data_IF_535076692513
#
_entry.id   IF_535076692513
#
_cell.length_a   1.000
_cell.length_b   1.000
_cell.length_c   1.000
_cell.angle_alpha   90.00
_cell.angle_beta   90.00
_cell.angle_gamma   90.00
#
_symmetry.space_group_name_H-M   'P 1'
#
loop_
_entity.id
_entity.type
_entity.pdbx_description
1 polymer ?
#
# COMPACT_ATOMS: atom_id res chain seq x y z
N UNK A 1 4.64 -27.11 -8.26
CA UNK A 1 4.30 -26.72 -9.39
C UNK A 1 2.91 -26.77 -9.60
N UNK A 2 2.18 -26.10 -8.62
CA UNK A 2 0.55 -26.08 -8.50
C UNK A 2 0.53 -25.12 -7.48
N UNK A 3 0.24 -24.05 -7.68
CA UNK A 3 -0.07 -23.04 -6.90
C UNK A 3 0.50 -21.57 -7.48
N UNK A 4 0.15 -21.51 -8.95
CA UNK A 4 0.11 -20.23 -9.63
C UNK A 4 -1.56 -19.93 -10.04
N UNK A 5 -2.34 -20.93 -9.52
CA UNK A 5 -3.94 -20.64 -9.71
C UNK A 5 -4.69 -19.67 -8.99
N UNK A 6 -3.63 -18.72 -7.85
CA UNK A 6 -4.41 -18.27 -6.57
C UNK A 6 -4.32 -16.83 -7.21
N UNK A 7 -3.89 -16.06 -8.18
CA UNK A 7 -4.17 -14.90 -9.00
C UNK A 7 -5.38 -14.75 -9.47
N UNK A 8 -5.86 -15.91 -10.10
CA UNK A 8 -7.33 -15.95 -10.57
C UNK A 8 -8.04 -16.13 -9.85
N UNK A 9 -7.66 -16.66 -7.93
CA UNK A 9 -8.95 -16.83 -6.85
C UNK A 9 -9.31 -15.41 -6.24
N UNK A 10 -8.54 -14.45 -6.30
CA UNK A 10 -9.54 -13.42 -5.32
C UNK A 10 -10.08 -12.57 -6.20
N UNK A 11 -9.93 -12.73 -7.66
CA UNK A 11 -11.09 -11.87 -8.64
C UNK A 11 -12.37 -12.68 -8.09
N UNK A 12 -12.44 -14.26 -7.70
CA UNK A 12 -13.93 -14.80 -7.98
C UNK A 12 -14.44 -14.79 -6.92
N UNK A 13 -14.54 -14.37 -5.74
CA UNK A 13 -14.91 -14.14 -4.70
C UNK A 13 -16.26 -13.59 -4.65
N UNK A 14 -16.99 -12.60 -5.49
CA UNK A 14 -18.00 -11.65 -5.54
C UNK A 14 -19.03 -12.72 -6.23
N UNK A 15 -19.32 -13.48 -7.01
CA UNK A 15 -20.55 -14.04 -8.23
C UNK A 15 -20.93 -15.29 -7.26
N UNK A 16 -21.40 -15.20 -6.63
CA UNK A 16 -23.14 -16.13 -6.38
C UNK A 16 -24.36 -15.48 -6.28
N UNK A 17 -24.97 -14.73 -7.52
CA UNK A 17 -26.26 -14.34 -7.63
C UNK A 17 -26.56 -13.82 -8.73
N UNK A 18 -27.36 -13.94 -9.73
CA UNK A 18 -28.32 -13.99 -10.99
C UNK A 18 -27.89 -13.42 -11.42
N UNK A 19 -28.05 -14.27 -12.94
CA UNK A 19 -27.77 -14.57 -14.72
C UNK A 19 -29.32 -13.20 -14.74
N UNK A 20 -28.86 -11.75 -15.08
CA UNK A 20 -29.84 -10.99 -16.18
C UNK A 20 -28.25 -10.59 -16.71
N UNK A 21 -28.49 -10.74 -17.65
CA UNK A 21 -27.85 -9.46 -18.83
C UNK A 21 -28.52 -8.12 -19.15
N UNK A 22 -27.37 -7.75 -18.11
CA UNK A 22 -27.66 -6.04 -17.59
C UNK A 22 -26.44 -5.73 -18.25
N UNK A 23 -26.25 -5.12 -18.98
CA UNK A 23 -24.62 -3.68 -18.67
C UNK A 23 -24.27 -3.14 -17.35
N UNK A 24 -24.17 -3.74 -16.12
CA UNK A 24 -23.82 -3.49 -14.97
C UNK A 24 -22.79 -2.68 -15.11
N UNK A 25 -23.04 -1.27 -14.04
CA UNK A 25 -21.65 -0.39 -14.13
C UNK A 25 -21.54 -0.84 -12.64
N UNK A 26 -20.54 -1.25 -12.27
CA UNK A 26 -20.05 -1.29 -10.75
C UNK A 26 -19.29 0.11 -10.26
N UNK A 27 -19.95 0.47 -9.23
CA UNK A 27 -19.48 2.17 -8.54
C UNK A 27 -18.74 1.62 -7.08
N UNK A 28 -17.86 2.39 -7.45
CA UNK A 28 -16.39 1.69 -6.20
C UNK A 28 -16.00 3.48 -5.72
N UNK A 29 -15.83 3.90 -4.52
CA UNK A 29 -14.93 4.71 -4.22
C UNK A 29 -13.25 4.27 -3.83
N UNK A 30 -12.85 3.51 -4.03
CA UNK A 30 -12.14 2.74 -3.96
C UNK A 30 -11.08 2.45 -2.25
N UNK A 31 -12.35 1.94 -1.65
CA UNK A 31 -12.09 2.26 0.05
C UNK A 31 -13.11 0.27 0.10
N UNK A 32 -11.79 -0.07 1.16
CA UNK A 32 -12.44 -1.65 1.88
C UNK A 32 -12.84 -1.10 3.17
N UNK A 33 -13.62 -1.92 3.35
CA UNK A 33 -13.67 -1.78 5.34
C UNK A 33 -14.51 -3.11 5.85
N UNK A 34 -14.54 -2.89 7.32
CA UNK A 34 -15.08 -3.81 8.13
C UNK A 34 -16.20 -3.45 9.05
N UNK A 35 -17.03 -4.28 9.78
CA UNK A 35 -17.49 -3.99 10.88
C UNK A 35 -16.39 -4.26 12.00
N UNK A 36 -15.72 -3.30 13.15
CA UNK A 36 -15.20 -3.60 13.70
C UNK A 36 -15.72 -3.91 14.54
N UNK A 37 -14.88 -5.19 15.34
CA UNK A 37 -15.12 -6.15 16.82
C UNK A 37 -14.02 -5.66 17.73
N UNK A 38 -13.43 -4.21 17.33
CA UNK A 38 -12.28 -4.02 18.47
C UNK A 38 -12.88 -3.06 19.42
N UNK A 39 -13.11 -3.09 20.44
CA UNK A 39 -13.91 -2.74 21.63
C UNK A 39 -12.93 -0.83 21.95
N UNK A 40 -11.61 -0.86 21.36
CA UNK A 40 -11.07 0.01 21.64
C UNK A 40 -10.97 1.14 20.28
N UNK A 41 -11.59 0.88 19.54
CA UNK A 41 -11.75 1.34 17.85
C UNK A 41 -12.82 1.36 17.13
N UNK A 42 -13.95 2.04 17.16
CA UNK A 42 -15.27 1.73 16.33
C UNK A 42 -15.81 0.47 16.50
N UNK A 43 -16.06 0.15 17.40
CA UNK A 43 -16.93 -0.97 17.67
C UNK A 43 -17.88 -0.82 17.07
N UNK A 44 -18.92 -1.96 16.71
CA UNK A 44 -20.19 -2.09 16.11
C UNK A 44 -20.26 -0.91 14.50
N UNK A 45 -19.32 -0.32 14.45
CA UNK A 45 -19.18 0.40 13.16
C UNK A 45 -18.46 0.15 12.10
N UNK A 46 -18.18 0.75 11.10
CA UNK A 46 -17.68 0.31 9.84
C UNK A 46 -16.42 1.25 10.00
N UNK A 47 -14.70 -0.02 9.97
CA UNK A 47 -13.42 0.86 10.04
C UNK A 47 -13.00 0.82 8.22
N UNK A 48 -12.57 1.89 7.77
CA UNK A 48 -11.66 1.81 6.60
C UNK A 48 -10.35 0.83 6.94
N UNK A 49 -10.61 -0.12 6.20
CA UNK A 49 -8.97 -0.73 6.16
C UNK A 49 -8.18 -0.78 5.06
N UNK A 50 -8.66 -0.52 4.46
CA UNK A 50 -7.44 0.20 3.08
C UNK A 50 -8.44 1.43 2.37
N UNK A 51 -7.54 2.58 1.30
CA UNK A 51 -7.94 3.31 0.39
C UNK A 51 -6.62 3.08 -0.78
N UNK A 52 -7.57 2.84 -1.64
CA UNK A 52 -6.46 2.50 -2.90
C UNK A 52 -6.02 4.13 -3.35
N UNK A 53 -4.65 3.99 -4.13
CA UNK A 53 -4.15 5.56 -4.25
C UNK A 53 -5.13 6.01 -5.81
N UNK A 54 -5.32 7.41 -6.23
CA UNK A 54 -5.71 8.05 -6.94
C UNK A 54 -7.29 7.83 -7.18
N UNK A 55 -7.74 7.00 -6.38
CA UNK A 55 -9.33 6.63 -5.98
C UNK A 55 -10.11 7.86 -5.77
N UNK A 56 -11.55 8.01 -5.84
CA UNK A 56 -12.18 9.17 -5.24
C UNK A 56 -12.05 9.13 -3.63
N UNK A 57 -11.84 8.03 -2.89
CA UNK A 57 -11.72 8.38 -1.48
C UNK A 57 -10.91 8.80 -1.20
N UNK A 58 -9.32 8.35 -1.71
CA UNK A 58 -8.12 8.96 -1.48
C UNK A 58 -8.17 10.36 -1.98
N UNK A 59 -8.53 10.97 -2.91
CA UNK A 59 -8.69 12.16 -3.65
C UNK A 59 -9.53 12.73 -2.38
N UNK A 60 -10.64 12.47 -2.11
CA UNK A 60 -11.16 13.41 -0.89
C UNK A 60 -10.68 12.98 0.67
N UNK A 61 -9.22 12.38 0.64
CA UNK A 61 -8.73 12.83 2.03
C UNK A 61 -9.50 11.75 3.30
N UNK A 62 -9.92 10.41 2.85
CA UNK A 62 -10.53 9.05 3.52
C UNK A 62 -9.03 8.78 3.82
N UNK A 63 -8.86 7.97 5.20
CA UNK A 63 -7.28 7.37 5.52
C UNK A 63 -8.01 6.00 6.03
N UNK A 64 -6.91 5.25 6.02
CA UNK A 64 -6.77 3.58 6.95
C UNK A 64 -7.34 4.23 8.59
N UNK A 65 -8.31 3.76 9.01
CA UNK A 65 -8.42 3.22 10.08
C UNK A 65 -9.82 4.49 10.48
N UNK A 66 -10.11 5.02 9.27
CA UNK A 66 -11.25 5.93 9.60
C UNK A 66 -12.38 5.41 10.15
N UNK A 67 -13.06 5.80 10.94
CA UNK A 67 -14.37 5.31 11.37
C UNK A 67 -15.66 5.64 10.54
N UNK A 68 -16.55 5.13 9.98
CA UNK A 68 -17.37 5.73 9.24
C UNK A 68 -19.08 6.02 9.81
N UNK A 69 -19.26 7.12 10.46
CA UNK A 69 -20.18 7.16 11.07
C UNK A 69 -21.92 7.08 10.57
N UNK A 70 -21.77 8.13 9.52
CA UNK A 70 -23.13 7.79 8.58
C UNK A 70 -22.46 8.02 7.01
N UNK A 71 -23.50 7.15 6.60
CA UNK A 71 -23.57 7.25 4.77
C UNK A 71 -24.68 8.03 4.22
N UNK A 72 -24.68 9.18 3.74
CA UNK A 72 -25.61 10.12 3.44
C UNK A 72 -26.63 10.49 4.57
N UNK A 73 -26.27 10.36 6.21
CA UNK A 73 -26.36 10.84 6.27
C UNK A 73 -27.52 9.95 6.90
N UNK A 74 -27.37 8.46 7.09
CA UNK A 74 -27.57 7.44 7.43
C UNK A 74 -27.01 6.94 8.71
N UNK A 75 -26.89 6.42 9.88
CA UNK A 75 -26.23 6.16 10.96
C UNK A 75 -25.41 4.69 10.82
N UNK A 76 -24.20 4.54 10.57
CA UNK A 76 -23.86 2.45 10.43
C UNK A 76 -23.93 1.98 11.72
N UNK A 77 -24.17 3.04 13.00
CA UNK A 77 -23.54 2.37 14.44
C UNK A 77 -24.92 0.89 14.25
N UNK A 78 -24.21 -0.12 14.80
CA UNK A 78 -24.91 -1.86 14.88
C UNK A 78 -25.53 -1.81 13.43
N UNK A 79 -25.14 -1.59 12.46
CA UNK A 79 -26.16 -1.59 11.20
C UNK A 79 -24.83 -2.93 10.51
N UNK A 80 -25.97 -3.92 10.14
CA UNK A 80 -24.52 -5.54 9.58
C UNK A 80 -23.90 -4.92 8.50
N UNK A 81 -22.85 -5.62 7.79
CA UNK A 81 -22.08 -5.00 6.69
C UNK A 81 -22.92 -5.30 5.69
N UNK A 82 -24.11 -6.20 5.08
CA UNK A 82 -24.89 -6.03 4.05
C UNK A 82 -25.92 -4.75 4.32
N UNK A 83 -26.24 -4.39 4.82
CA UNK A 83 -26.86 -2.79 5.02
C UNK A 83 -26.00 -1.56 4.68
N UNK A 84 -24.54 -1.63 5.45
CA UNK A 84 -23.91 -0.82 4.73
C UNK A 84 -23.20 -0.49 3.32
N UNK A 85 -23.08 -1.64 3.49
CA UNK A 85 -22.63 -1.95 1.32
C UNK A 85 -23.65 -1.61 0.83
N UNK A 86 -25.03 -1.64 0.71
CA UNK A 86 -25.91 -1.30 0.15
C UNK A 86 -26.02 0.26 0.15
N UNK A 87 -25.88 1.28 0.84
CA UNK A 87 -25.91 2.20 1.21
C UNK A 87 -24.76 2.90 0.29
N UNK A 88 -23.37 2.59 0.71
CA UNK A 88 -22.37 2.59 0.02
C UNK A 88 -21.94 2.43 -1.43
N UNK A 89 -22.32 1.36 -2.24
CA UNK A 89 -22.81 0.92 -3.16
C UNK A 89 -23.87 0.63 -3.85
N UNK A 90 -24.87 1.13 -3.85
CA UNK A 90 -26.40 1.48 -4.25
C UNK A 90 -26.25 2.31 -5.36
N UNK A 91 -26.16 1.59 -6.93
CA UNK A 91 -25.69 2.33 -7.89
C UNK A 91 -26.73 3.74 -8.20
N UNK A 92 -27.77 4.20 -7.41
CA UNK A 92 -28.82 4.74 -7.89
C UNK A 92 -28.42 6.18 -7.70
N UNK A 93 -27.38 6.70 -6.98
CA UNK A 93 -27.44 7.99 -5.89
C UNK A 93 -25.86 8.42 -7.32
N UNK A 94 -25.41 9.78 -7.47
CA UNK A 94 -23.75 9.75 -8.20
C UNK A 94 -22.89 10.55 -6.78
N UNK A 95 -22.86 10.75 -5.96
CA UNK A 95 -22.30 11.05 -4.97
C UNK A 95 -22.60 10.53 -3.89
N UNK A 96 -21.97 10.40 -3.01
CA UNK A 96 -22.29 9.90 -1.23
C UNK A 96 -21.73 11.36 -0.14
N UNK A 97 -22.16 11.38 0.74
CA UNK A 97 -21.71 12.30 1.78
C UNK A 97 -21.04 11.06 2.85
N UNK A 98 -19.83 11.01 3.28
CA UNK A 98 -19.41 10.00 4.72
C UNK A 98 -19.09 11.08 5.95
N UNK A 99 -19.61 11.02 6.86
CA UNK A 99 -19.22 11.55 8.31
C UNK A 99 -18.78 10.17 8.52
N UNK A 100 -17.34 11.30 8.65
CA UNK A 100 -15.81 10.41 9.64
C UNK A 100 -15.87 10.80 10.71
N UNK A 101 -15.40 9.72 11.84
CA UNK A 101 -14.64 10.36 12.99
C UNK A 101 -13.16 9.39 13.08
N UNK A 102 -12.18 10.02 13.66
CA UNK A 102 -11.01 9.21 13.47
C UNK A 102 -10.10 9.92 15.27
N UNK A 103 -8.70 9.90 14.68
CA UNK A 103 -7.86 10.74 15.68
C UNK A 103 -7.63 12.24 15.83
N UNK A 104 -7.84 12.60 13.89
CA UNK A 104 -7.88 13.67 14.36
C UNK A 104 -9.03 14.79 14.60
N UNK A 105 -10.70 13.92 13.54
CA UNK A 105 -11.61 14.94 14.14
C UNK A 105 -12.48 13.74 15.03
N UNK A 106 -13.74 14.00 15.45
CA UNK A 106 -15.07 13.97 15.99
C UNK A 106 -16.24 13.56 14.94
N UNK A 107 -16.16 14.64 13.74
CA UNK A 107 -16.97 14.74 12.93
C UNK A 107 -16.50 15.55 11.65
N UNK A 108 -16.10 14.85 10.74
CA UNK A 108 -16.04 15.45 9.48
C UNK A 108 -16.48 14.85 7.90
N UNK A 109 -17.05 15.80 7.44
CA UNK A 109 -18.38 15.10 6.38
C UNK A 109 -17.17 15.50 5.03
N UNK A 110 -16.91 14.27 4.30
CA UNK A 110 -16.54 13.99 3.28
C UNK A 110 -17.46 14.06 1.99
N UNK A 111 -17.40 14.41 1.09
CA UNK A 111 -18.04 14.05 -0.44
C UNK A 111 -17.50 13.69 -1.23
N UNK A 112 -17.91 12.14 -1.79
CA UNK A 112 -17.15 11.65 -2.83
C UNK A 112 -17.72 11.01 -3.71
N UNK A 113 -17.14 11.70 -4.68
CA UNK A 113 -18.13 11.18 -6.26
C UNK A 113 -17.46 10.03 -6.30
N UNK A 114 -18.41 9.15 -7.35
CA UNK A 114 -18.64 7.93 -7.43
C UNK A 114 -17.85 7.56 -8.85
N UNK A 115 -16.80 6.86 -8.97
CA UNK A 115 -16.00 5.99 -10.12
C UNK A 115 -16.73 4.89 -10.50
N UNK A 116 -17.50 5.03 -11.12
CA UNK A 116 -18.41 4.17 -12.06
C UNK A 116 -17.87 3.82 -13.12
N UNK A 117 -17.63 2.10 -13.16
CA UNK A 117 -17.15 1.80 -14.59
C UNK A 117 -17.49 0.20 -14.74
N UNK A 118 -17.65 -0.05 -16.07
CA UNK A 118 -18.00 -1.27 -16.94
C UNK A 118 -17.68 -2.35 -16.00
N UNK A 119 -18.50 -3.18 -15.70
CA UNK A 119 -17.91 -4.65 -14.77
C UNK A 119 -16.75 -4.99 -15.33
N UNK A 120 -16.35 -5.20 -16.52
CA UNK A 120 -15.21 -5.59 -17.31
C UNK A 120 -14.16 -4.35 -17.59
N UNK A 121 -14.19 -3.56 -16.40
CA UNK A 121 -13.17 -2.56 -17.05
C UNK A 121 -11.91 -2.86 -16.90
N UNK A 122 -10.84 -2.85 -16.85
CA UNK A 122 -9.63 -3.01 -16.73
C UNK A 122 -8.94 -1.57 -16.58
N UNK A 123 -8.66 -0.63 -15.65
CA UNK A 123 -8.03 0.40 -15.74
C UNK A 123 -6.54 0.07 -16.02
N UNK A 124 -5.89 1.17 -16.14
CA UNK A 124 -4.01 1.31 -16.22
C UNK A 124 -3.67 1.15 -15.06
N UNK A 125 -4.28 1.16 -13.82
CA UNK A 125 -3.68 0.83 -12.13
C UNK A 125 -3.76 -0.16 -11.94
N UNK A 126 -4.66 -1.24 -12.59
CA UNK A 126 -4.76 -2.99 -12.45
C UNK A 126 -3.47 -3.57 -13.10
N UNK A 127 -3.48 -2.79 -14.75
CA UNK A 127 -2.82 -3.39 -15.58
C UNK A 127 -1.33 -3.28 -15.52
N UNK A 128 -0.56 -1.92 -14.58
CA UNK A 128 0.41 -1.34 -14.24
C UNK A 128 0.91 -2.90 -13.24
N UNK A 129 0.01 -3.56 -12.36
CA UNK A 129 0.20 -4.58 -11.81
C UNK A 129 0.68 -5.89 -12.51
N UNK A 130 -0.28 -6.37 -13.52
CA UNK A 130 -0.89 -7.25 -14.18
C UNK A 130 1.14 -7.75 -14.64
N UNK A 131 1.18 -6.29 -15.32
CA UNK A 131 2.74 -6.18 -16.10
C UNK A 131 3.61 -5.78 -15.63
N UNK A 132 4.10 -6.21 -14.16
CA UNK A 132 4.80 -5.39 -13.19
C UNK A 132 6.35 -5.63 -13.55
N UNK A 133 6.33 -6.69 -14.06
CA UNK A 133 7.74 -7.73 -14.50
C UNK A 133 8.47 -6.63 -15.72
N UNK A 134 7.88 -5.68 -16.66
CA UNK A 134 8.56 -4.18 -17.04
C UNK A 134 9.14 -3.62 -16.11
N UNK A 135 9.02 -2.96 -15.48
CA UNK A 135 9.30 -2.31 -14.47
C UNK A 135 9.17 -2.73 -12.71
N UNK A 136 9.85 -3.53 -12.43
CA UNK A 136 9.86 -3.88 -10.84
C UNK A 136 10.43 -3.03 -10.27
N UNK A 137 11.03 -2.18 -10.71
CA UNK A 137 11.67 -0.62 -10.29
C UNK A 137 10.85 0.10 -9.59
N UNK A 138 9.50 0.31 -10.68
CA UNK A 138 8.49 1.11 -10.26
C UNK A 138 7.04 0.75 -9.48
N UNK A 139 7.00 -0.66 -9.84
CA UNK A 139 5.57 -1.81 -9.67
C UNK A 139 6.30 -2.83 -9.05
N UNK A 140 6.25 -3.01 -7.39
CA UNK A 140 5.90 -3.85 -6.70
C UNK A 140 5.03 -3.62 -5.23
N UNK A 141 4.93 -5.46 -5.12
CA UNK A 141 4.35 -5.89 -3.26
C UNK A 141 5.52 -6.90 -2.87
N UNK A 142 5.80 -6.05 -1.56
CA UNK A 142 6.90 -6.68 -0.34
C UNK A 142 6.14 -6.83 0.97
N UNK A 143 6.30 -7.81 1.17
CA UNK A 143 5.93 -8.38 2.85
C UNK A 143 7.07 -8.12 3.73
N UNK A 144 7.03 -8.03 4.69
CA UNK A 144 7.98 -8.15 6.58
C UNK A 144 7.25 -8.16 7.10
N UNK A 145 7.55 -8.59 8.36
CA UNK A 145 7.14 -9.26 9.51
C UNK A 145 8.15 -8.43 10.92
N UNK A 146 7.54 -8.05 11.93
CA UNK A 146 8.45 -7.29 12.91
C UNK A 146 7.98 -7.94 13.84
N UNK A 147 8.56 -8.61 15.34
CA UNK A 147 8.46 -9.15 16.08
C UNK A 147 8.15 -8.01 17.02
N UNK A 148 6.84 -7.47 16.79
CA UNK A 148 5.96 -6.40 17.98
C UNK A 148 5.45 -6.96 18.85
N UNK A 149 5.16 -6.60 20.35
CA UNK A 149 3.90 -6.91 21.27
C UNK A 149 3.50 -5.47 21.58
N UNK A 150 2.16 -6.06 21.18
CA UNK A 150 0.82 -4.96 21.15
C UNK A 150 0.40 -5.41 22.46
N UNK A 151 -0.04 -4.90 22.88
CA UNK A 151 -1.00 -4.97 24.71
C UNK A 151 -2.13 -3.64 25.14
N UNK A 152 -2.74 -3.60 24.57
CA UNK A 152 -3.98 -2.39 24.41
C UNK A 152 -4.62 -3.01 25.77
N UNK A 153 -5.17 -1.78 26.39
CA UNK A 153 -6.58 -2.04 27.57
C UNK A 153 -7.96 -1.84 26.36
N UNK A 154 -8.39 -2.81 26.48
CA UNK A 154 -9.81 -3.30 25.67
C UNK A 154 -11.45 -2.45 26.60
N UNK A 155 -11.01 -1.94 27.89
CA UNK A 155 -11.95 -0.61 28.18
C UNK A 155 -11.67 0.76 27.83
N UNK A 156 -10.97 0.81 26.67
CA UNK A 156 -10.63 2.09 26.54
C UNK A 156 -10.73 2.40 24.77
N UNK A 157 -11.89 3.62 24.75
CA UNK A 157 -12.14 3.91 23.39
C UNK A 157 -11.07 5.22 23.19
N UNK A 158 -10.14 4.68 22.04
CA UNK A 158 -9.05 5.46 21.43
C UNK A 158 -9.34 6.68 20.78
N UNK A 159 -10.72 7.09 20.56
CA UNK A 159 -11.44 8.11 19.42
C UNK A 159 -11.52 9.23 20.31
N UNK A 160 -11.70 9.24 22.20
CA UNK A 160 -11.85 9.96 22.74
C UNK A 160 -10.14 10.47 23.42
N UNK A 161 -8.93 10.14 22.44
CA UNK A 161 -7.80 10.74 23.18
C UNK A 161 -7.19 11.62 21.46
N UNK A 162 -6.55 12.49 21.85
CA UNK A 162 -6.40 13.22 20.80
C UNK A 162 -5.04 14.17 21.34
N UNK A 163 -4.78 14.59 22.32
CA UNK A 163 -3.43 14.92 22.85
C UNK A 163 -2.32 14.06 23.56
N UNK A 164 -1.04 14.65 23.61
CA UNK A 164 -0.15 13.80 24.42
C UNK A 164 0.95 14.58 24.56
N UNK A 165 2.10 14.34 25.74
CA UNK A 165 2.96 14.86 25.79
C UNK A 165 3.94 13.62 26.56
N UNK A 166 5.22 13.82 26.74
CA UNK A 166 6.28 12.75 27.07
C UNK A 166 6.18 13.05 28.80
N UNK A 167 6.20 11.87 28.93
CA UNK A 167 6.45 11.90 30.58
C UNK A 167 8.02 12.64 30.82
N UNK A 168 7.85 13.62 31.70
CA UNK A 168 8.59 14.55 32.57
C UNK A 168 9.97 13.75 33.15
N UNK A 169 10.74 13.59 32.23
CA UNK A 169 11.77 13.42 33.65
C UNK A 169 12.53 14.82 34.73
N UNK A 170 12.96 14.24 35.66
CA UNK A 170 13.32 14.68 36.95
C UNK A 170 14.99 14.99 36.36
N UNK A 171 15.82 14.68 35.53
CA UNK A 171 16.95 15.03 35.46
C UNK A 171 17.18 15.15 33.92
N UNK A 172 18.36 15.56 33.32
CA UNK A 172 18.74 15.87 32.07
C UNK A 172 19.26 14.21 31.19
N UNK A 173 18.24 13.84 30.67
CA UNK A 173 18.68 12.64 30.10
C UNK A 173 19.32 12.56 28.90
N UNK A 174 19.92 11.77 28.54
CA UNK A 174 21.03 12.08 27.45
C UNK A 174 20.25 12.11 25.68
N UNK A 175 21.14 12.35 24.63
CA UNK A 175 20.49 13.05 23.76
C UNK A 175 19.89 11.94 22.78
N UNK A 176 20.00 11.09 22.86
CA UNK A 176 19.56 9.79 22.31
C UNK A 176 17.88 10.01 22.49
N UNK A 177 17.84 10.34 23.43
CA UNK A 177 16.47 10.14 24.19
C UNK A 177 15.76 11.61 23.86
N UNK A 178 15.92 13.28 23.70
CA UNK A 178 15.40 13.44 22.96
C UNK A 178 15.29 13.60 21.63
N UNK A 179 15.97 12.63 21.11
CA UNK A 179 16.11 12.42 19.24
C UNK A 179 14.96 10.77 19.10
N UNK A 180 14.69 9.55 20.38
CA UNK A 180 14.10 8.62 19.93
C UNK A 180 12.44 9.33 20.04
N UNK A 181 12.26 10.43 21.20
CA UNK A 181 10.95 11.03 21.30
C UNK A 181 10.63 11.86 20.06
N UNK A 182 11.60 12.43 19.56
CA UNK A 182 11.10 13.09 17.92
C UNK A 182 10.58 12.51 17.33
N UNK A 183 11.31 11.27 17.28
CA UNK A 183 10.53 10.06 16.22
C UNK A 183 9.12 9.76 16.64
N UNK A 184 9.37 9.47 17.91
CA UNK A 184 7.78 9.40 18.06
C UNK A 184 6.88 10.46 18.30
N UNK A 185 7.42 11.29 18.08
CA UNK A 185 6.60 12.84 18.23
C UNK A 185 5.98 12.69 16.88
N UNK A 186 6.67 12.64 16.06
CA UNK A 186 6.60 12.19 14.30
C UNK A 186 5.94 11.69 14.21
N UNK A 187 5.90 10.54 14.35
CA UNK A 187 4.69 9.66 14.33
C UNK A 187 3.60 9.54 14.44
N UNK A 188 3.85 10.09 16.11
CA UNK A 188 2.18 10.58 16.61
C UNK A 188 1.34 11.57 16.24
N UNK A 189 2.13 12.33 15.27
CA UNK A 189 1.31 13.78 14.98
C UNK A 189 0.82 13.10 13.26
N UNK A 190 1.73 11.74 12.68
CA UNK A 190 1.30 11.55 11.32
C UNK A 190 -0.31 10.42 11.80
N UNK A 191 -0.28 10.02 13.05
CA UNK A 191 -1.33 9.63 13.39
C UNK A 191 -2.57 10.37 13.70
N UNK A 192 -2.33 11.40 13.91
CA UNK A 192 -2.95 12.85 14.03
C UNK A 192 -3.04 13.12 15.19
N UNK A 193 -2.36 12.73 16.36
CA UNK A 193 -2.30 13.19 17.33
C UNK A 193 -1.29 14.82 17.82
N UNK A 194 -1.78 15.80 18.49
CA UNK A 194 -1.88 16.77 19.17
C UNK A 194 -0.97 17.01 20.03
N UNK A 195 0.40 17.41 19.94
CA UNK A 195 1.41 17.73 21.33
C UNK A 195 0.43 18.84 22.05
N UNK A 196 0.09 18.31 23.51
CA UNK A 196 -0.21 19.37 24.53
C UNK A 196 0.84 19.18 25.71
N UNK A 197 1.22 20.43 26.05
CA UNK A 197 2.33 20.17 27.11
C UNK A 197 1.90 20.56 28.75
N UNK A 198 0.28 21.13 28.37
CA UNK A 198 -0.08 21.67 29.45
C UNK A 198 -1.47 20.75 30.19
N UNK A 199 -2.41 20.07 29.57
CA UNK A 199 -3.39 19.30 29.61
C UNK A 199 -3.50 18.32 28.34
N UNK A 200 -2.14 17.59 28.34
CA UNK A 200 -2.77 16.22 27.17
C UNK A 200 -3.34 15.42 28.07
N UNK A 201 -4.11 14.72 26.81
CA UNK A 201 -5.20 13.20 27.02
C UNK A 201 -4.10 12.07 27.64
N UNK A 202 -3.28 11.83 26.82
CA UNK A 202 -2.23 10.59 27.56
C UNK A 202 -1.25 11.15 27.37
N UNK A 203 0.28 10.55 28.27
CA UNK A 203 1.18 10.63 29.15
C UNK A 203 1.96 9.37 27.92
N UNK A 204 3.25 9.87 27.03
CA UNK A 204 3.60 9.12 26.04
C UNK A 204 4.90 8.54 27.14
N UNK A 205 5.48 7.15 27.51
CA UNK A 205 7.03 6.61 27.72
C UNK A 205 7.56 6.09 26.98
N UNK A 206 8.78 6.26 26.50
CA UNK A 206 9.59 5.66 25.67
C UNK A 206 10.90 4.93 26.36
N UNK A 207 10.67 3.80 25.97
CA UNK A 207 12.16 2.89 26.88
C UNK A 207 12.60 1.88 25.65
N UNK A 208 14.13 1.81 25.91
CA UNK A 208 14.99 1.18 25.02
C UNK A 208 16.26 0.33 25.25
N UNK A 209 16.80 -0.82 24.86
CA UNK A 209 17.88 -1.33 25.11
C UNK A 209 18.41 -1.67 24.13
N UNK A 210 20.22 -1.80 24.41
CA UNK A 210 20.71 -2.11 23.32
C UNK A 210 22.09 -3.08 24.16
N UNK A 211 21.96 -4.13 24.16
CA UNK A 211 23.15 -4.99 24.38
C UNK A 211 23.84 -6.29 23.42
N UNK A 212 24.71 -6.99 24.16
CA UNK A 212 25.33 -8.07 23.63
C UNK A 212 24.04 -9.29 23.88
N UNK A 213 24.06 -10.12 22.75
CA UNK A 213 23.46 -11.39 22.95
C UNK A 213 24.06 -12.30 23.76
N UNK A 214 23.71 -13.04 25.10
CA UNK A 214 24.59 -14.12 25.37
C UNK A 214 23.99 -15.10 25.00
N UNK A 215 23.14 -15.13 24.08
CA UNK A 215 22.73 -16.99 23.46
C UNK A 215 23.62 -16.64 22.21
N UNK A 216 24.31 -15.55 22.01
CA UNK A 216 24.47 -16.12 20.40
C UNK A 216 25.64 -17.14 20.06
N UNK A 217 25.46 -17.31 19.36
CA UNK A 217 26.57 -18.95 18.68
C UNK A 217 27.16 -18.88 17.91
N UNK A 218 28.58 -18.23 17.63
CA UNK A 218 29.15 -17.93 16.42
C UNK A 218 29.80 -19.31 15.60
N UNK A 219 29.19 -20.68 16.12
CA UNK A 219 29.27 -21.22 14.96
C UNK A 219 28.06 -21.91 14.17
N UNK A 220 27.08 -20.99 14.44
CA UNK A 220 25.96 -20.86 12.96
C UNK A 220 26.12 -19.99 12.16
N UNK A 221 26.24 -19.53 11.32
CA UNK A 221 26.86 -18.44 10.49
C UNK A 221 25.74 -17.65 10.01
N UNK A 222 25.49 -16.82 10.76
CA UNK A 222 24.40 -15.69 10.34
C UNK A 222 25.04 -14.47 10.04
N UNK A 223 26.41 -14.32 9.60
CA UNK A 223 27.35 -13.26 9.03
C UNK A 223 26.28 -12.62 7.71
N UNK A 224 26.38 -12.00 7.36
CA UNK A 224 25.64 -11.14 6.02
C UNK A 224 23.89 -11.29 6.45
N UNK A 225 23.36 -11.99 6.73
CA UNK A 225 21.89 -11.94 7.17
C UNK A 225 21.30 -10.92 7.31
N UNK A 226 20.73 -9.99 6.46
CA UNK A 226 19.79 -8.69 6.62
C UNK A 226 18.44 -9.35 6.33
N UNK A 227 17.17 -8.74 6.77
CA UNK A 227 16.08 -8.34 6.72
C UNK A 227 15.34 -6.95 6.16
N UNK A 228 14.22 -7.23 5.42
CA UNK A 228 13.97 -5.71 4.54
C UNK A 228 12.98 -5.04 5.74
N UNK A 229 13.22 -3.52 5.83
CA UNK A 229 12.38 -2.73 6.18
C UNK A 229 11.83 -1.81 5.17
N UNK A 230 10.29 -0.83 5.78
CA UNK A 230 9.95 0.14 5.04
C UNK A 230 10.76 1.54 5.97
N UNK A 231 11.02 2.10 4.86
CA UNK A 231 11.64 3.62 5.32
C UNK A 231 10.81 4.55 4.83
N UNK A 232 9.69 4.70 5.82
CA UNK A 232 8.64 6.30 5.70
C UNK A 232 9.19 7.17 5.08
N UNK A 233 10.42 7.58 5.41
CA UNK A 233 11.00 8.94 5.15
C UNK A 233 11.06 9.29 3.42
N UNK A 234 12.10 7.74 3.33
CA UNK A 234 12.75 7.76 1.67
C UNK A 234 11.31 7.15 0.75
N UNK A 235 10.47 6.68 1.70
CA UNK A 235 9.15 5.68 0.44
C UNK A 235 9.70 4.16 0.09
N UNK A 236 11.04 3.86 0.02
CA UNK A 236 11.49 2.71 -0.32
C UNK A 236 12.04 1.81 1.32
N UNK A 237 12.18 0.69 0.36
CA UNK A 237 12.85 -0.95 0.77
C UNK A 237 14.17 -0.83 1.27
N UNK A 238 14.32 -0.80 2.59
CA UNK A 238 16.25 -0.49 2.93
C UNK A 238 16.00 -2.20 3.43
N UNK A 239 17.81 -2.77 3.37
CA UNK A 239 18.48 -3.53 4.19
C UNK A 239 18.72 -3.32 5.40
N UNK A 240 17.91 -3.89 6.37
CA UNK A 240 18.84 -3.98 8.09
C UNK A 240 19.75 -5.14 8.22
N UNK A 241 21.28 -5.11 9.03
CA UNK A 241 20.83 -5.86 9.72
C UNK A 241 20.47 -6.61 10.57
N UNK A 242 18.92 -7.27 10.71
CA UNK A 242 17.76 -7.49 11.55
C UNK A 242 17.69 -9.00 11.00
N UNK A 243 17.80 -9.66 11.90
CA UNK A 243 17.04 -11.21 11.82
C UNK A 243 15.57 -11.38 11.41
N UNK A 244 15.15 -11.99 10.78
CA UNK A 244 13.34 -12.22 10.39
C UNK A 244 13.03 -12.09 11.20
N UNK A 245 11.90 -11.82 11.76
CA UNK A 245 10.96 -12.52 12.97
C UNK A 245 10.26 -14.00 12.55
N UNK A 246 10.14 -13.91 11.45
CA UNK A 246 9.68 -15.23 10.81
C UNK A 246 11.20 -16.72 11.57
N UNK A 247 12.55 -16.16 11.14
CA UNK A 247 13.21 -16.66 11.78
C UNK A 247 13.36 -17.71 13.03
N UNK A 248 13.02 -18.85 13.44
CA UNK A 248 12.84 -19.58 14.46
C UNK A 248 13.46 -19.61 15.35
N UNK A 249 15.29 -19.24 14.75
CA UNK A 249 16.37 -19.43 15.35
C UNK A 249 17.27 -17.83 15.75
N UNK A 250 16.52 -17.04 15.12
CA UNK A 250 17.08 -15.59 15.56
C UNK A 250 17.82 -15.31 16.55
N UNK A 251 16.77 -15.98 17.82
CA UNK A 251 17.85 -15.68 19.26
C UNK A 251 19.20 -16.04 19.53
N UNK A 252 19.68 -17.33 18.79
CA UNK A 252 21.39 -18.12 18.61
C UNK A 252 21.78 -17.34 17.52
N UNK A 253 21.20 -17.12 16.25
CA UNK A 253 22.04 -15.97 15.89
C UNK A 253 22.50 -14.54 15.56
N UNK A 254 21.54 -14.09 16.44
CA UNK A 254 21.53 -12.56 16.92
C UNK A 254 22.99 -12.25 17.79
N UNK A 255 23.79 -11.55 16.78
CA UNK A 255 25.08 -10.99 17.46
C UNK A 255 24.67 -10.04 19.08
N UNK A 256 23.90 -9.36 19.09
CA UNK A 256 22.97 -7.97 19.30
C UNK A 256 21.23 -8.25 19.58
N UNK A 257 20.51 -7.78 20.66
CA UNK A 257 19.63 -7.32 21.03
C UNK A 257 19.55 -5.94 21.16
N UNK A 258 18.06 -5.56 20.68
CA UNK A 258 17.29 -4.36 20.67
C UNK A 258 15.87 -4.40 20.76
N UNK A 259 16.09 -3.21 21.82
CA UNK A 259 14.60 -3.12 21.74
C UNK A 259 14.43 -1.83 22.00
N UNK A 260 12.88 -1.32 21.48
CA UNK A 260 12.23 -0.45 21.59
C UNK A 260 11.34 -0.31 22.23
N UNK A 261 10.35 0.52 22.74
CA UNK A 261 8.88 0.25 23.32
C UNK A 261 8.23 1.70 23.37
N UNK A 262 7.31 1.82 23.42
CA UNK A 262 6.22 3.05 23.64
C UNK A 262 4.94 2.84 24.56
N UNK A 263 4.68 3.31 25.43
CA UNK A 263 3.71 3.21 26.29
C UNK A 263 2.75 4.52 26.72
N UNK A 264 1.45 4.36 26.08
CA UNK A 264 0.50 5.46 26.86
C UNK A 264 -0.04 5.17 27.95
N UNK A 265 0.08 6.03 28.54
CA UNK A 265 -0.54 6.35 30.03
C UNK A 265 -2.03 7.29 30.44
N UNK A 266 -3.35 7.11 30.49
CA UNK A 266 -4.13 8.02 30.63
C UNK A 266 -4.15 9.15 31.55
N UNK A 267 -4.40 10.11 31.32
CA UNK A 267 -4.28 11.22 31.90
C UNK A 267 -6.29 12.13 32.58
N UNK A 268 -6.61 11.27 31.11
CA UNK A 268 -8.17 12.13 31.41
C UNK A 268 -9.14 11.67 32.12
N UNK A 269 -9.06 10.10 31.74
CA UNK A 269 -10.49 9.54 32.10
C UNK A 269 -10.96 8.79 33.26
N UNK A 270 -9.50 7.88 33.48
CA UNK A 270 -9.66 6.89 34.33
C UNK A 270 -9.16 7.09 35.95
N UNK A 271 -8.02 7.91 36.30
CA UNK A 271 -7.54 8.21 37.70
C UNK A 271 -6.64 9.37 37.23
N UNK A 272 -6.77 10.58 37.45
CA UNK A 272 -6.30 11.84 37.31
C UNK A 272 -4.49 11.58 38.17
N UNK A 273 -5.08 10.77 39.63
CA UNK A 273 -3.76 11.06 40.63
C UNK A 273 -2.83 10.10 39.99
N UNK A 274 -3.43 8.16 38.94
CA UNK A 274 -2.75 7.37 38.82
C UNK A 274 -2.31 7.06 37.72
N UNK A 275 -1.26 7.28 37.17
CA UNK A 275 -0.83 6.38 36.20
C UNK A 275 -1.18 5.74 35.43
N UNK A 276 -2.70 5.63 34.87
CA UNK A 276 -3.08 4.47 34.18
C UNK A 276 -2.25 3.92 32.83
N UNK A 277 -1.63 2.73 32.41
CA UNK A 277 -1.33 2.33 31.52
C UNK A 277 -2.51 1.93 30.42
N UNK A 278 -2.94 2.74 29.62
CA UNK A 278 -3.48 1.72 28.65
C UNK A 278 -3.15 1.66 27.16
N UNK A 279 -2.19 1.75 26.39
CA UNK A 279 -1.33 0.39 25.42
C UNK A 279 0.28 0.77 25.87
N UNK A 280 0.68 -0.61 25.66
CA UNK A 280 2.10 -1.06 25.23
C UNK A 280 2.27 -1.27 23.72
N UNK A 281 3.44 -1.11 22.83
CA UNK A 281 4.02 -1.48 21.92
C UNK A 281 5.11 -1.44 22.20
N UNK A 282 6.26 -2.57 21.72
CA UNK A 282 7.36 -2.49 22.05
C UNK A 282 7.27 -3.52 20.91
N UNK A 283 8.87 -3.82 20.09
CA UNK A 283 10.23 -4.48 19.21
C UNK A 283 10.68 -4.77 19.85
N UNK A 284 11.25 -6.31 19.90
CA UNK A 284 12.62 -6.78 20.24
C UNK A 284 13.20 -7.88 19.07
N UNK A 285 14.03 -7.01 18.95
CA UNK A 285 14.97 -7.13 17.46
C UNK A 285 16.08 -8.16 17.94
N UNK A 286 16.51 -9.32 17.37
CA UNK A 286 17.99 -9.65 17.16
C UNK A 286 18.60 -9.45 16.14
N UNK A 287 20.08 -8.99 15.93
CA UNK A 287 20.53 -8.03 15.08
C UNK A 287 21.84 -9.03 14.76
N UNK A 288 22.49 -8.75 13.50
CA UNK A 288 23.77 -9.30 13.27
C UNK A 288 24.93 -8.80 13.35
N UNK A 289 25.09 -7.51 13.60
CA UNK A 289 25.92 -6.78 13.52
C UNK A 289 25.36 -5.55 14.63
N UNK A 290 26.61 -4.45 14.72
CA UNK A 290 26.34 -3.15 15.78
C UNK A 290 25.33 -2.29 15.00
N UNK A 291 24.51 -1.79 15.73
CA UNK A 291 23.02 -0.77 14.51
C UNK A 291 23.12 0.15 15.88
N UNK A 292 22.95 1.62 15.24
CA UNK A 292 22.82 2.97 16.01
C UNK A 292 20.73 2.67 16.33
N UNK A 293 20.41 3.06 17.36
CA UNK A 293 19.06 3.22 18.09
C UNK A 293 18.67 4.01 17.62
N UNK A 294 19.26 5.25 17.15
CA UNK A 294 18.67 6.08 17.17
C UNK A 294 18.08 5.90 15.10
N UNK A 295 19.16 5.62 14.33
CA UNK A 295 19.05 4.75 12.95
C UNK A 295 17.22 3.53 13.17
N UNK A 296 17.36 2.94 14.25
CA UNK A 296 16.25 1.96 14.13
C UNK A 296 15.13 2.64 14.87
N UNK A 297 15.57 3.84 15.44
CA UNK A 297 14.09 4.77 16.05
C UNK A 297 13.46 5.63 14.87
N UNK A 298 14.82 5.65 14.14
CA UNK A 298 14.12 6.85 12.78
C UNK A 298 13.01 5.66 11.62
N UNK A 299 13.58 4.64 11.46
CA UNK A 299 12.63 3.33 10.69
C UNK A 299 11.84 3.25 11.44
N UNK A 300 11.53 2.53 12.57
CA UNK A 300 10.30 1.65 13.31
C UNK A 300 9.29 2.40 13.93
N UNK A 301 9.86 4.13 14.24
CA UNK A 301 8.96 4.45 15.29
C UNK A 301 7.33 4.42 14.39
N UNK A 302 6.95 5.25 12.89
CA UNK A 302 6.47 4.97 12.18
C UNK A 302 5.61 3.31 12.24
N UNK A 303 6.48 2.58 12.00
CA UNK A 303 5.84 0.95 11.78
C UNK A 303 5.21 0.41 13.03
N UNK A 304 5.80 1.07 14.62
CA UNK A 304 5.50 0.35 15.85
C UNK A 304 3.70 1.05 16.30
N UNK A 305 4.26 2.86 15.56
CA UNK A 305 2.39 3.82 15.26
C UNK A 305 1.38 3.07 14.68
N UNK A 306 1.79 2.27 13.92
CA UNK A 306 0.61 1.59 12.62
C UNK A 306 -0.18 0.89 13.42
N UNK A 307 0.73 0.08 15.04
CA UNK A 307 -0.73 -0.49 15.60
C UNK A 307 -1.41 0.25 16.54
N UNK A 308 -1.55 1.89 16.68
CA UNK A 308 -2.38 2.69 17.36
C UNK A 308 -3.42 3.36 16.26
N UNK A 309 -4.58 3.68 16.45
CA UNK A 309 -5.62 3.31 16.86
C UNK A 309 -5.96 1.73 17.13
N UNK A 310 -6.26 1.35 15.98
CA UNK A 310 -6.79 0.05 15.71
C UNK A 310 -5.93 -0.78 16.38
N UNK A 311 -5.88 -1.20 17.31
CA UNK A 311 -4.99 -2.13 18.00
C UNK A 311 -5.79 -3.41 19.01
N UNK A 312 -4.76 -4.57 18.28
CA UNK A 312 -5.15 -5.62 18.90
C UNK A 312 -4.20 -6.36 20.00
N UNK A 313 -4.10 -7.31 20.50
CA UNK A 313 -3.28 -7.80 21.62
C UNK A 313 -2.82 -8.86 20.13
N UNK A 314 -1.32 -8.98 20.12
CA UNK A 314 -0.32 -9.37 19.37
C UNK A 314 1.34 -9.78 18.99
N UNK A 315 1.82 -10.63 19.03
CA UNK A 315 3.60 -10.64 19.19
C UNK A 315 4.48 -10.30 18.03
N UNK A 316 3.11 -10.38 16.97
CA UNK A 316 4.26 -10.29 15.16
C UNK A 316 2.92 -9.08 14.26
N UNK A 317 3.13 -8.42 14.21
CA UNK A 317 3.11 -7.43 12.60
C UNK A 317 3.25 -7.77 11.59
N UNK A 318 2.88 -8.36 10.63
CA UNK A 318 3.25 -8.59 9.28
C UNK A 318 3.07 -6.63 8.54
N UNK A 319 3.45 -6.52 7.61
CA UNK A 319 3.51 -5.29 6.70
C UNK A 319 3.14 -5.73 5.01
N UNK A 320 2.42 -5.22 4.31
CA UNK A 320 2.43 -5.00 3.02
C UNK A 320 2.92 -3.54 1.93
N UNK A 321 3.99 -3.04 1.50
CA UNK A 321 4.54 -2.42 1.02
C UNK A 321 3.95 -2.72 -0.61
N UNK A 322 3.37 -1.25 -1.17
CA UNK A 322 2.76 -1.51 -2.28
C UNK A 322 3.24 -0.45 -3.37
N UNK A 323 4.31 -0.22 -3.85
CA UNK A 323 4.80 0.50 -4.80
C UNK A 323 4.29 0.50 -6.23
N UNK A 324 3.94 1.58 -6.71
CA UNK A 324 3.28 1.74 -8.36
C UNK A 324 3.87 2.78 -8.88
N UNK A 325 3.88 3.10 -10.10
CA UNK A 325 4.49 4.11 -10.70
C UNK A 325 4.61 3.36 -12.67
N UNK A 326 3.42 4.53 -12.78
CA UNK A 326 2.85 4.40 -14.36
C UNK A 326 2.55 5.26 -15.05
N UNK A 327 2.49 5.43 -16.14
CA UNK A 327 1.88 6.32 -17.25
C UNK A 327 0.37 6.53 -16.92
N UNK A 328 -0.09 7.36 -16.57
CA UNK A 328 -1.89 7.32 -16.60
C UNK A 328 -1.88 8.05 -17.59
N UNK A 329 -2.96 7.47 -18.59
CA UNK A 329 -3.63 8.38 -19.51
C UNK A 329 -5.59 8.42 -19.18
N UNK A 330 -5.76 7.43 -18.31
CA UNK A 330 -7.42 7.52 -17.93
C UNK A 330 -8.46 6.45 -19.03
N UNK A 331 -7.32 5.47 -19.41
CA UNK A 331 -7.99 3.91 -20.50
C UNK A 331 -8.47 3.21 -19.49
N UNK A 332 -9.69 2.65 -19.65
CA UNK A 332 -10.19 1.53 -19.40
C UNK A 332 -10.28 0.30 -20.16
N UNK A 333 -9.76 -0.78 -19.90
CA UNK A 333 -9.63 -1.69 -21.29
C UNK A 333 -11.19 -2.81 -21.29
N UNK A 334 -10.92 -3.29 -21.54
CA UNK A 334 -12.24 -4.41 -21.99
C UNK A 334 -11.32 -5.78 -21.09
N UNK A 335 -11.86 -6.31 -20.49
CA UNK A 335 -11.12 -7.62 -19.69
C UNK A 335 -10.90 -8.49 -20.95
N UNK A 336 -12.06 -8.93 -21.61
CA UNK A 336 -12.28 -10.08 -22.68
C UNK A 336 -11.99 -9.03 -23.80
N UNK A 337 -11.52 -8.23 -24.31
CA UNK A 337 -11.14 -7.99 -25.67
C UNK A 337 -10.30 -6.77 -25.59
N UNK A 338 -8.84 -6.61 -25.23
CA UNK A 338 -7.83 -5.83 -24.77
C UNK A 338 -7.47 -4.79 -25.32
N UNK A 339 -7.81 -4.35 -26.38
CA UNK A 339 -8.19 -3.23 -27.67
C UNK A 339 -8.83 -2.55 -27.58
N UNK A 340 -9.85 -3.16 -26.70
CA UNK A 340 -11.66 -2.44 -26.67
C UNK A 340 -11.99 -1.27 -25.52
N UNK A 341 -11.81 0.12 -25.73
CA UNK A 341 -12.15 0.77 -24.69
C UNK A 341 -13.17 0.73 -23.79
N UNK A 342 -13.50 0.70 -22.77
CA UNK A 342 -14.75 0.53 -22.12
C UNK A 342 -15.42 1.78 -21.41
N UNK A 343 -14.51 2.47 -20.69
CA UNK A 343 -14.20 3.84 -19.79
C UNK A 343 -13.22 4.64 -20.10
N UNK A 344 -13.54 5.76 -20.47
CA UNK A 344 -12.27 6.93 -19.95
C UNK A 344 -12.38 7.60 -19.23
N UNK A 345 -11.87 7.85 -18.49
CA UNK A 345 -12.05 8.65 -16.82
C UNK A 345 -11.95 10.03 -17.26
N UNK A 346 -12.93 10.66 -16.72
CA UNK A 346 -13.42 12.50 -16.56
C UNK A 346 -12.16 12.94 -16.50
N UNK A 347 -11.68 13.94 -17.71
CA UNK A 347 -10.76 15.10 -17.32
C UNK A 347 -9.81 14.07 -17.13
N UNK A 348 -9.09 13.18 -17.55
CA UNK A 348 -8.09 12.61 -17.86
C UNK A 348 -7.50 12.90 -19.23
N UNK A 349 -5.86 12.67 -19.09
CA UNK A 349 -5.31 12.77 -20.77
C UNK A 349 -6.09 12.28 -21.96
N UNK A 350 -6.30 11.15 -21.82
CA UNK A 350 -7.31 10.44 -23.34
C UNK A 350 -8.25 10.55 -23.01
N UNK A 351 -9.67 11.28 -22.36
CA UNK A 351 -10.35 12.17 -22.22
C UNK A 351 -10.02 13.75 -23.07
N UNK A 352 -9.01 14.31 -22.66
CA UNK A 352 -8.80 15.34 -23.29
C UNK A 352 -8.55 15.76 -24.37
N UNK A 353 -7.63 14.51 -24.82
CA UNK A 353 -7.27 14.26 -26.29
C UNK A 353 -8.67 13.68 -26.98
N UNK A 354 -9.23 13.47 -26.72
CA UNK A 354 -10.80 13.10 -27.50
C UNK A 354 -11.23 11.60 -27.50
N UNK A 355 -9.85 10.44 -26.70
CA UNK A 355 -10.53 9.44 -27.04
C UNK A 355 -11.95 8.74 -26.28
N UNK A 356 -12.82 8.13 -26.54
CA UNK A 356 -14.11 8.07 -26.12
C UNK A 356 -14.21 6.46 -25.19
N UNK A 357 -14.85 5.73 -24.82
CA UNK A 357 -15.83 4.52 -24.13
C UNK A 357 -16.23 3.99 -26.12
N UNK A 358 -15.89 3.00 -26.17
CA UNK A 358 -16.37 2.10 -27.41
C UNK A 358 -15.58 2.37 -28.40
N UNK A 359 -13.88 2.88 -28.33
CA UNK A 359 -13.01 3.11 -29.24
C UNK A 359 -12.46 2.03 -29.22
N UNK A 360 -11.38 1.43 -30.55
CA UNK A 360 -10.95 0.45 -30.18
C UNK A 360 -9.56 0.70 -30.43
N UNK A 361 -8.55 0.24 -29.15
CA UNK A 361 -7.15 0.75 -30.28
C UNK A 361 -6.28 -0.21 -31.25
N UNK A 362 -6.02 0.39 -32.11
CA UNK A 362 -5.40 -0.19 -33.34
C UNK A 362 -3.85 -0.12 -32.66
N UNK A 363 -2.84 0.95 -32.20
CA UNK A 363 -1.29 0.77 -31.93
C UNK A 363 -1.36 1.51 -30.45
N UNK A 364 -0.50 1.23 -30.09
CA UNK A 364 0.14 2.76 -29.52
C UNK A 364 1.67 2.86 -29.39
N UNK A 365 2.08 3.97 -30.48
CA UNK A 365 3.75 4.44 -30.82
C UNK A 365 3.64 3.86 -31.99
N UNK A 366 4.67 2.30 -31.88
CA UNK A 366 4.42 1.13 -32.76
C UNK A 366 4.13 -0.11 -32.43
N UNK A 367 3.42 -0.59 -31.15
CA UNK A 367 2.90 -1.72 -30.89
C UNK A 367 1.02 -1.96 -31.38
N UNK A 368 1.11 -2.51 -32.00
CA UNK A 368 -0.38 -3.49 -32.58
C UNK A 368 -1.38 -3.75 -31.06
N UNK A 369 -2.59 -3.56 -31.04
CA UNK A 369 -3.54 -4.19 -30.58
C UNK A 369 -3.73 -5.21 -31.03
N UNK A 370 -3.78 -6.09 -31.72
CA UNK A 370 -4.06 -7.31 -32.23
C UNK A 370 -3.95 -8.62 -32.06
N UNK A 371 -4.39 -8.89 -30.73
CA UNK A 371 -3.85 -9.88 -29.51
C UNK A 371 -4.82 -10.32 -29.12
N UNK A 372 -4.61 -11.80 -28.77
CA UNK A 372 -6.16 -12.07 -27.28
C UNK A 372 -5.08 -12.24 -26.44
N UNK A 373 -6.25 -12.25 -25.57
CA UNK A 373 -5.36 -12.12 -24.05
C UNK A 373 -4.63 -13.49 -23.55
N UNK A 374 -4.85 -14.99 -24.29
CA UNK A 374 -4.00 -15.63 -24.28
C UNK A 374 -2.61 -15.57 -24.85
N UNK A 375 -2.56 -14.59 -26.00
CA UNK A 375 -1.13 -14.06 -26.53
C UNK A 375 -0.18 -13.22 -25.72
N UNK A 376 -1.16 -12.36 -25.46
CA UNK A 376 -0.39 -12.02 -24.40
C UNK A 376 0.04 -12.67 -23.18
N UNK A 377 -1.25 -13.26 -22.48
CA UNK A 377 -0.66 -13.77 -20.84
C UNK A 377 0.59 -14.81 -21.89
N UNK A 378 0.84 -15.67 -22.51
CA UNK A 378 1.67 -16.36 -23.07
C UNK A 378 2.80 -15.55 -23.81
N UNK A 379 2.86 -14.26 -24.34
CA UNK A 379 3.96 -13.29 -24.71
C UNK A 379 4.78 -12.69 -23.29
N UNK A 380 3.98 -12.65 -22.01
CA UNK A 380 4.67 -11.73 -21.03
C UNK A 380 5.25 -12.68 -20.31
N UNK A 381 4.93 -14.47 -20.15
CA UNK A 381 5.35 -15.10 -19.77
C UNK A 381 7.05 -15.29 -20.18
N UNK A 382 6.61 -15.59 -21.72
CA UNK A 382 7.57 -15.74 -22.03
C UNK A 382 9.10 -14.44 -21.71
N UNK A 383 8.77 -13.25 -22.32
CA UNK A 383 9.46 -12.09 -21.71
C UNK A 383 9.79 -12.18 -20.38
N UNK A 384 9.70 -12.62 -19.43
CA UNK A 384 9.93 -12.74 -18.31
C UNK A 384 10.85 -14.00 -18.44
N UNK A 385 10.46 -14.78 -18.69
CA UNK A 385 11.91 -15.99 -18.55
C UNK A 385 13.17 -15.28 -19.45
N UNK A 386 13.08 -15.25 -20.87
CA UNK A 386 14.11 -14.85 -22.00
C UNK A 386 14.63 -13.68 -21.28
N UNK A 387 14.00 -12.63 -20.28
CA UNK A 387 14.38 -11.69 -19.77
C UNK A 387 15.77 -11.05 -18.54
N UNK A 388 15.43 -12.64 -17.74
CA UNK A 388 16.28 -12.87 -16.41
C UNK A 388 17.68 -12.92 -16.72
N UNK A 389 18.58 -12.74 -17.63
CA UNK A 389 20.27 -12.81 -17.88
C UNK A 389 19.80 -11.40 -18.42
N UNK A 390 19.29 -10.24 -18.08
CA UNK A 390 19.38 -8.87 -17.86
C UNK A 390 19.11 -8.35 -16.57
N UNK A 391 18.76 -9.47 -15.49
CA UNK A 391 18.40 -8.49 -14.30
C UNK A 391 19.52 -8.58 -14.11
N UNK A 392 19.86 -7.82 -12.36
CA UNK A 392 20.63 -7.77 -11.14
C UNK A 392 20.49 -8.31 -10.33
N UNK A 393 21.45 -9.40 -9.88
CA UNK A 393 21.31 -10.93 -8.78
C UNK A 393 21.44 -9.79 -7.75
N UNK A 394 21.82 -8.89 -7.20
CA UNK A 394 22.30 -8.10 -6.24
C UNK A 394 20.93 -7.15 -5.60
N UNK A 395 19.61 -6.95 -6.27
CA UNK A 395 18.76 -6.19 -6.06
C UNK A 395 17.65 -7.32 -5.59
N UNK A 396 18.13 -8.69 -5.85
CA UNK A 396 16.97 -9.93 -5.90
C UNK A 396 15.94 -9.70 -4.61
N UNK A 397 15.10 -9.97 -4.50
CA UNK A 397 13.93 -9.74 -3.05
C UNK A 397 12.74 -10.73 -3.53
N UNK A 398 11.90 -11.25 -2.70
CA UNK A 398 10.81 -11.99 -2.45
C UNK A 398 9.53 -11.00 -2.96
N UNK A 399 8.75 -11.45 -3.79
CA UNK A 399 7.35 -10.19 -3.61
C UNK A 399 6.38 -10.45 -2.43
N UNK A 400 5.39 -9.83 -2.48
CA UNK A 400 4.80 -10.39 -1.18
C UNK A 400 3.48 -11.90 -1.58
N UNK A 401 4.04 -12.08 -2.75
CA UNK A 401 3.18 -12.92 -2.92
C UNK A 401 3.97 -14.98 -3.03
N UNK A 402 5.10 -14.46 -2.43
CA UNK A 402 6.20 -15.56 -2.36
C UNK A 402 7.34 -15.99 -3.72
N UNK A 403 7.09 -15.03 -4.62
CA UNK A 403 7.72 -15.01 -5.80
C UNK A 403 9.58 -15.03 -5.10
N UNK A 404 10.17 -15.36 -5.33
CA UNK A 404 11.89 -15.39 -4.81
C UNK A 404 12.67 -14.71 -5.75
N UNK A 405 11.97 -14.47 -7.12
CA UNK A 405 13.02 -14.31 -8.27
C UNK A 405 13.12 -12.85 -8.67
N UNK A 406 12.30 -11.99 -7.78
CA UNK A 406 12.39 -10.50 -8.18
C UNK A 406 13.36 -9.45 -7.85
N UNK A 407 13.90 -8.88 -9.34
CA UNK A 407 15.07 -8.04 -9.51
C UNK A 407 14.95 -7.21 -10.45
N UNK A 408 15.70 -6.03 -10.08
CA UNK A 408 15.40 -4.92 -10.58
C UNK A 408 16.70 -4.98 -12.22
N UNK A 409 16.18 -4.40 -13.52
CA UNK A 409 16.88 -4.30 -14.66
C UNK A 409 18.75 -4.32 -14.23
N UNK A 410 19.56 -4.96 -14.55
CA UNK A 410 21.04 -3.99 -14.56
C UNK A 410 21.29 -2.47 -15.35
N UNK A 411 21.60 -1.62 -14.67
CA UNK A 411 21.60 -0.63 -15.19
C UNK A 411 22.61 -0.56 -16.47
N UNK A 412 23.69 -1.11 -16.78
CA UNK A 412 24.73 -1.31 -17.77
C UNK A 412 23.89 -2.00 -18.95
N UNK A 413 22.57 -3.05 -18.87
CA UNK A 413 22.16 -3.69 -19.87
C UNK A 413 20.36 -3.25 -20.42
N UNK A 414 20.26 -1.76 -19.90
CA UNK A 414 19.38 -0.81 -20.11
C UNK A 414 18.91 -1.22 -21.78
N UNK A 415 19.91 -0.45 -22.81
CA UNK A 415 19.84 -0.48 -24.12
C UNK A 415 19.15 -2.17 -24.73
N UNK A 416 19.94 -2.96 -23.96
CA UNK A 416 19.55 -4.61 -24.48
C UNK A 416 18.29 -5.08 -24.03
N UNK A 417 17.23 -4.52 -22.60
CA UNK A 417 16.20 -4.57 -22.10
C UNK A 417 15.10 -3.78 -23.00
N UNK A 418 15.55 -2.71 -23.47
CA UNK A 418 14.31 -1.65 -24.58
C UNK A 418 14.46 -1.97 -26.11
N UNK A 419 15.50 -3.07 -26.59
CA UNK A 419 15.17 -3.61 -27.41
C UNK A 419 14.76 -4.91 -27.22
N UNK A 420 14.47 -5.40 -26.15
CA UNK A 420 13.48 -6.41 -26.39
C UNK A 420 11.68 -5.70 -26.79
N UNK A 421 11.43 -5.25 -26.25
CA UNK A 421 10.53 -4.05 -26.22
C UNK A 421 9.86 -3.98 -27.71
N UNK A 422 11.14 -4.06 -28.50
CA UNK A 422 10.98 -3.52 -29.70
C UNK A 422 10.53 -4.92 -30.81
N UNK A 423 10.94 -6.10 -30.05
CA UNK A 423 10.26 -7.43 -30.78
C UNK A 423 8.38 -7.93 -30.41
N UNK A 424 7.91 -7.10 -31.13
CA UNK A 424 6.48 -7.15 -31.13
C UNK A 424 5.96 -8.40 -31.17
N UNK A 425 6.65 -9.05 -32.39
CA UNK A 425 6.17 -10.81 -32.68
C UNK A 425 6.66 -11.46 -32.07
N UNK A 426 7.09 -11.30 -30.78
CA UNK A 426 7.08 -12.65 -29.80
C UNK A 426 6.86 -11.93 -28.44
N UNK A 427 6.98 -10.88 -27.72
CA UNK A 427 6.73 -10.68 -27.04
C UNK A 427 5.60 -9.60 -26.45
N UNK A 428 4.69 -9.56 -27.39
CA UNK A 428 3.60 -8.68 -27.78
C UNK A 428 3.41 -7.46 -26.62
N UNK A 429 4.13 -6.59 -26.77
CA UNK A 429 4.86 -5.72 -25.38
C UNK A 429 3.66 -4.32 -25.49
N UNK A 430 2.45 -4.73 -25.63
CA UNK A 430 0.65 -3.69 -25.60
C UNK A 430 0.93 -2.82 -24.56
N UNK A 431 1.23 -3.12 -23.19
CA UNK A 431 1.28 -2.33 -21.98
C UNK A 431 2.31 -1.90 -21.36
N UNK A 432 3.29 -2.15 -22.38
CA UNK A 432 4.90 -1.28 -22.27
C UNK A 432 4.68 0.06 -22.13
N UNK A 433 3.81 0.95 -22.63
CA UNK A 433 3.53 2.12 -22.97
C UNK A 433 3.18 3.13 -20.83
N UNK A 434 2.64 1.55 -20.09
CA UNK A 434 2.66 2.41 -18.85
C UNK A 434 3.86 2.53 -18.13
N UNK A 435 5.07 2.36 -18.49
CA UNK A 435 6.25 1.95 -18.31
C UNK A 435 7.02 2.59 -19.14
N UNK A 436 6.47 3.38 -19.80
CA UNK A 436 7.74 4.35 -21.23
C UNK A 436 8.06 5.58 -20.75
N UNK A 437 7.70 5.92 -19.94
CA UNK A 437 9.22 7.40 -19.16
C UNK A 437 9.89 6.63 -18.87
N UNK A 438 10.41 5.08 -18.95
CA UNK A 438 11.65 4.88 -18.75
C UNK A 438 12.71 4.41 -19.61
N UNK A 439 13.81 4.61 -19.68
CA UNK A 439 14.82 4.55 -20.32
C UNK A 439 14.93 2.70 -21.05
N UNK A 440 15.05 1.82 -19.52
CA UNK A 440 14.79 1.14 -20.05
C UNK A 440 13.58 -0.11 -20.58
N UNK A 441 12.74 0.63 -20.92
CA UNK A 441 11.61 0.72 -21.67
C UNK A 441 11.63 1.48 -23.10
N UNK A 442 11.90 2.48 -22.91
CA UNK A 442 11.63 3.27 -24.14
C UNK A 442 13.19 3.50 -24.69
N UNK A 443 14.25 3.37 -24.37
CA UNK A 443 15.68 3.65 -24.64
C UNK A 443 15.65 5.07 -24.17
N UNK A 444 16.96 5.92 -24.55
CA UNK A 444 17.30 6.69 -24.46
C UNK A 444 16.58 8.08 -24.19
N UNK A 445 16.30 8.47 -25.10
CA UNK A 445 14.82 9.41 -24.90
C UNK A 445 13.55 9.16 -24.84
N UNK A 446 12.63 8.71 -23.91
CA UNK A 446 11.45 8.04 -22.94
C UNK A 446 10.42 9.28 -23.94
N UNK A 447 9.56 8.67 -24.25
CA UNK A 447 8.62 9.61 -25.29
C UNK A 447 7.79 10.46 -24.49
N UNK A 448 7.51 11.71 -24.27
CA UNK A 448 6.61 12.79 -23.36
C UNK A 448 5.07 12.95 -23.84
N UNK A 449 4.96 12.45 -25.24
CA UNK A 449 3.63 11.71 -25.77
C UNK A 449 3.66 10.67 -26.55
N UNK A 450 2.76 9.97 -25.79
CA UNK A 450 2.00 8.70 -26.61
C UNK A 450 1.08 8.93 -28.05
N UNK A 451 1.45 8.52 -29.50
CA UNK A 451 0.73 8.44 -30.32
C UNK A 451 -0.40 7.11 -30.20
N UNK A 452 -1.05 7.19 -30.34
CA UNK A 452 -1.89 6.48 -29.85
C UNK A 452 -3.43 6.67 -30.99
N UNK A 453 -3.38 4.95 -32.13
CA UNK A 453 -3.88 5.22 -32.97
C UNK A 453 -5.20 4.72 -33.05
N UNK A 454 -6.63 4.71 -32.99
CA UNK A 454 -7.61 4.20 -32.66
C UNK A 454 -8.98 4.19 -33.91
N UNK A 455 -9.56 3.21 -33.68
CA UNK A 455 -10.77 3.67 -34.44
C UNK A 455 -12.21 3.69 -33.75
N UNK A 456 -12.34 5.25 -33.94
CA UNK A 456 -13.76 5.23 -33.74
C UNK A 456 -15.17 5.45 -34.83
N UNK A 457 -16.04 4.80 -34.61
CA UNK A 457 -17.29 4.60 -35.24
C UNK A 457 -16.88 4.07 -36.67
N UNK A 458 -15.70 3.04 -36.89
CA UNK A 458 -15.15 2.50 -38.09
C UNK A 458 -14.24 3.22 -38.25
N UNK A 459 -13.68 4.72 -38.23
CA UNK A 459 -12.62 5.21 -38.66
C UNK A 459 -11.66 5.11 -38.08
N UNK A 460 -10.51 5.09 -38.77
CA UNK A 460 -9.11 5.23 -38.28
C UNK A 460 -8.77 6.91 -37.49
N UNK A 461 -7.73 6.99 -36.56
CA UNK A 461 -7.88 8.60 -36.15
C UNK A 461 -6.17 8.27 -35.15
N UNK A 462 -5.59 9.28 -35.51
CA UNK A 462 -4.30 9.27 -34.52
C UNK A 462 -4.55 10.31 -33.48
N UNK A 463 -4.21 10.18 -32.54
CA UNK A 463 -4.33 10.93 -31.12
C UNK A 463 -3.14 10.88 -30.60
N UNK A 464 -3.09 11.83 -30.16
CA UNK A 464 -1.28 12.20 -29.39
C UNK A 464 -1.94 12.75 -27.66
N UNK A 465 -1.54 11.53 -26.94
CA UNK A 465 -2.19 12.22 -25.68
C UNK A 465 -0.43 12.18 -24.47
N UNK A 466 -0.60 12.97 -24.28
CA UNK A 466 1.13 13.60 -22.75
C UNK A 466 0.28 12.78 -21.62
N UNK A 467 0.63 11.40 -21.58
CA UNK A 467 0.20 10.51 -19.79
C UNK A 467 0.84 11.33 -18.85
N UNK A 468 0.38 11.08 -17.85
CA UNK A 468 0.84 11.90 -16.14
C UNK A 468 1.33 10.34 -15.92
N UNK A 469 2.92 10.98 -15.47
CA UNK A 469 3.15 9.49 -14.16
C UNK A 469 3.06 9.65 -13.00
N UNK A 470 1.60 8.80 -12.69
CA UNK A 470 0.79 8.69 -11.38
C UNK A 470 2.08 7.73 -10.25
N UNK A 471 2.55 7.88 -8.96
CA UNK A 471 3.25 7.14 -8.31
C UNK A 471 2.98 6.89 -6.75
N UNK A 472 2.73 5.88 -6.10
CA UNK A 472 2.15 5.63 -5.11
C UNK A 472 2.99 4.32 -4.35
N UNK A 473 3.44 5.24 -2.88
CA UNK A 473 3.68 4.24 -2.12
C UNK A 473 2.55 4.03 -0.66
N UNK A 474 2.53 2.35 -0.76
CA UNK A 474 1.19 2.25 -0.06
C UNK A 474 1.88 1.53 1.15
N UNK A 475 1.41 1.48 2.83
CA UNK A 475 1.70 0.58 3.76
C UNK A 475 0.83 0.01 4.36
N UNK A 476 0.27 -1.16 4.51
CA UNK A 476 -0.86 -1.78 5.50
C UNK A 476 -0.11 -2.66 6.55
N UNK A 477 -0.97 -1.94 7.82
CA UNK A 477 -0.50 -3.86 8.74
C UNK A 477 -1.62 -4.33 8.22
N UNK A 478 -1.01 -5.98 8.08
CA UNK A 478 -2.24 -7.07 8.05
C UNK A 478 -2.62 -7.91 9.33
#
# INVERSE_FOLDING_TARGET
MKKISLVLFLISTIILGASAQSKGRLCDFGITFEISNNSSWGYGEPVVLSVEPFSPAAKAGVKVDDIIMEVNGAATYLRNYPTIASWLFDATSSDIKLTIRNVDTYFKEYEIQRDCKSVNALSEFHLADAYAFYSLEDTNDRAFSLPVKVDPNTNVDFADYRTFDFLKEDSSVPDVDYYINSQIEKALIERGLVRSTQDPDIIVQTYYTFQPNLKYNASVNSKNSYSWRYDSETQEMVKLPILSADDVNAESKGQYILELGIRFFDKKYINKDKMTQIWDCRSREFLTEDYDIQEYARIHASLLMMQYPYSTAKTTAKYLVSKKGFNYTGLNFDSKDIASITDVDAGSPAALAGIRPGDRIVKIGKIKFDYSSDDLEKAYRRFIVESMPLRNPKTRFIDANGFPDCMYWSINRYPEVAELFKKEAIYAPCFSYLYAFNKYVSGPNPPKVLDIEVKSQGQKKLVKVTPQVQQSVVIKAL
#
